data_IF_067258721916
#
_entry.id   IF_067258721916
#
_cell.length_a   1.000
_cell.length_b   1.000
_cell.length_c   1.000
_cell.angle_alpha   90.00
_cell.angle_beta   90.00
_cell.angle_gamma   90.00
#
_symmetry.space_group_name_H-M   'P 1'
#
loop_
_entity.id
_entity.type
_entity.pdbx_description
1 polymer ?
#
# COMPACT_ATOMS: atom_id res chain seq x y z
N UNK A 1 5.10 -10.09 -25.75
CA UNK A 1 4.00 -8.94 -25.61
C UNK A 1 3.90 -9.41 -24.53
N UNK A 2 3.74 -7.81 -24.15
CA UNK A 2 3.07 -7.54 -22.59
C UNK A 2 1.36 -7.72 -22.78
N UNK A 3 1.09 -8.30 -22.25
CA UNK A 3 -0.13 -8.70 -22.21
C UNK A 3 -0.62 -7.52 -20.71
N UNK A 4 -0.62 -6.63 -20.99
CA UNK A 4 -1.09 -5.39 -20.10
C UNK A 4 -2.73 -5.32 -19.84
N UNK A 5 -2.65 -6.71 -19.39
CA UNK A 5 -4.02 -6.59 -18.10
C UNK A 5 -4.69 -5.89 -17.41
N UNK A 6 -4.89 -4.50 -17.95
CA UNK A 6 -5.02 -3.47 -16.47
C UNK A 6 -6.27 -4.68 -15.69
N UNK A 7 -5.92 -4.83 -14.66
CA UNK A 7 -6.20 -5.15 -13.27
C UNK A 7 -6.79 -4.40 -12.51
N UNK A 8 -8.53 -4.96 -12.41
CA UNK A 8 -8.95 -4.02 -11.30
C UNK A 8 -9.50 -4.50 -10.07
N UNK A 9 -9.77 -4.05 -8.87
CA UNK A 9 -10.36 -4.37 -7.92
C UNK A 9 -11.29 -3.65 -7.44
N UNK A 10 -12.49 -4.66 -6.91
CA UNK A 10 -13.48 -4.25 -6.61
C UNK A 10 -13.44 -3.44 -5.40
N UNK A 11 -13.88 -2.46 -4.78
CA UNK A 11 -13.77 -1.86 -3.50
C UNK A 11 -15.10 -1.10 -2.99
N UNK A 12 -15.72 -1.54 -1.88
CA UNK A 12 -16.83 -1.09 -1.41
C UNK A 12 -16.92 0.47 -1.29
N UNK A 13 -15.57 1.33 -0.62
CA UNK A 13 -15.81 2.53 -0.52
C UNK A 13 -15.57 3.60 -1.86
N UNK A 14 -14.10 3.10 -2.79
CA UNK A 14 -13.92 3.75 -3.80
C UNK A 14 -14.58 3.06 -5.34
N UNK A 15 -15.13 1.89 -5.26
CA UNK A 15 -15.97 1.05 -6.24
C UNK A 15 -14.09 0.71 -7.42
N UNK A 16 -14.22 0.82 -8.27
CA UNK A 16 -13.25 0.18 -9.28
C UNK A 16 -11.91 0.84 -9.39
N UNK A 17 -11.12 0.15 -8.21
CA UNK A 17 -9.86 0.56 -8.52
C UNK A 17 -8.91 0.33 -9.66
N UNK A 18 -8.38 0.88 -10.45
CA UNK A 18 -7.26 -0.26 -11.64
C UNK A 18 -5.80 0.36 -11.01
N UNK A 19 -5.42 -0.88 -11.31
CA UNK A 19 -4.06 -1.12 -11.03
C UNK A 19 -3.05 -1.08 -12.24
N UNK A 20 -2.47 0.59 -12.65
CA UNK A 20 -2.10 0.55 -13.87
C UNK A 20 -0.79 0.00 -14.37
N UNK A 21 -0.23 -0.47 -13.33
CA UNK A 21 1.33 -1.43 -13.50
C UNK A 21 1.34 -2.58 -13.27
N UNK A 22 1.89 -3.21 -13.66
CA UNK A 22 2.33 -5.03 -13.18
C UNK A 22 2.86 -5.28 -11.95
N UNK A 23 3.83 -4.32 -11.68
CA UNK A 23 4.60 -4.69 -10.57
C UNK A 23 3.75 -3.91 -9.93
N UNK A 24 3.35 -2.84 -9.45
CA UNK A 24 2.10 -2.90 -8.44
C UNK A 24 1.06 -4.23 -8.19
N UNK A 25 0.22 -4.78 -8.91
CA UNK A 25 -0.28 -6.22 -8.66
C UNK A 25 0.86 -7.06 -8.21
N UNK A 26 1.99 -7.56 -8.85
CA UNK A 26 3.12 -7.93 -8.17
C UNK A 26 3.40 -7.89 -6.46
N UNK A 27 3.15 -6.47 -6.06
CA UNK A 27 3.19 -6.09 -4.86
C UNK A 27 2.43 -6.61 -3.93
N UNK A 28 1.07 -6.34 -4.41
CA UNK A 28 -0.24 -6.66 -4.08
C UNK A 28 0.19 -7.82 -3.67
N UNK A 29 -0.33 -8.66 -4.74
CA UNK A 29 0.09 -10.63 -4.51
C UNK A 29 1.24 -10.86 -3.34
N UNK A 30 2.31 -9.88 -3.09
CA UNK A 30 3.29 -10.53 -2.35
C UNK A 30 2.94 -10.75 -0.87
N UNK A 31 3.31 -12.16 -0.19
CA UNK A 31 2.93 -12.04 0.74
C UNK A 31 3.37 -11.67 2.20
N UNK A 32 4.30 -10.47 2.10
CA UNK A 32 4.87 -9.18 3.11
C UNK A 32 3.42 -8.70 2.56
N UNK A 33 2.98 -7.90 1.61
CA UNK A 33 1.44 -7.35 1.48
C UNK A 33 0.32 -7.86 1.99
N UNK A 34 -0.02 -9.34 1.45
CA UNK A 34 -0.88 -9.95 1.94
C UNK A 34 -1.53 -10.07 3.34
N UNK A 35 -0.20 -10.10 4.07
CA UNK A 35 -0.37 -9.80 5.17
C UNK A 35 -1.56 -8.89 6.16
N UNK A 36 -1.53 -7.78 5.39
CA UNK A 36 -2.40 -6.61 5.90
C UNK A 36 -3.55 -6.67 5.70
N UNK A 37 -3.92 -7.77 4.95
CA UNK A 37 -5.38 -8.12 5.12
C UNK A 37 -6.10 -8.47 6.64
N UNK A 38 -5.08 -8.78 7.92
CA UNK A 38 -5.68 -9.56 8.59
C UNK A 38 -4.99 -8.73 9.78
N UNK A 39 -4.65 -7.62 9.29
CA UNK A 39 -3.79 -6.11 10.84
C UNK A 39 -5.67 -5.45 10.56
N UNK A 40 -6.24 -4.63 11.73
CA UNK A 40 -7.22 -3.95 11.51
C UNK A 40 -6.10 -2.21 11.24
N UNK A 41 -6.80 -1.51 10.98
CA UNK A 41 -6.23 -0.15 10.66
C UNK A 41 -6.19 0.72 11.99
N UNK A 42 -7.34 0.77 12.70
CA UNK A 42 -7.06 0.90 13.81
C UNK A 42 -7.19 0.45 15.67
N UNK A 43 -6.41 -0.42 15.08
CA UNK A 43 -6.18 -1.58 16.47
C UNK A 43 -7.68 -2.16 16.91
N UNK A 44 -7.53 -2.15 17.79
CA UNK A 44 -8.99 -2.18 18.84
C UNK A 44 -10.01 -1.27 19.10
N UNK A 45 -10.23 0.01 17.65
CA UNK A 45 -11.23 0.61 18.14
C UNK A 45 -12.58 0.37 17.33
N UNK A 46 -12.41 -0.95 16.67
CA UNK A 46 -14.17 -1.76 16.32
C UNK A 46 -14.64 -1.93 17.90
N UNK A 47 -14.06 -2.31 18.74
CA UNK A 47 -14.99 -2.18 19.67
C UNK A 47 -15.65 -1.73 20.84
N UNK A 48 -15.51 -0.43 20.16
CA UNK A 48 -16.24 0.93 20.44
C UNK A 48 -17.06 1.15 19.50
N UNK A 49 -16.40 1.54 18.15
CA UNK A 49 -17.25 1.73 16.60
C UNK A 49 -17.06 0.32 16.20
N UNK A 50 -17.77 -0.56 15.77
CA UNK A 50 -18.28 -1.29 14.78
C UNK A 50 -17.82 -1.20 13.79
N UNK A 51 -18.42 -0.03 13.14
CA UNK A 51 -17.54 0.13 11.56
C UNK A 51 -16.70 0.43 11.31
N UNK A 52 -15.85 0.27 12.32
CA UNK A 52 -14.21 0.64 12.00
C UNK A 52 -13.45 -0.62 11.81
N UNK A 53 -13.80 -1.46 10.55
CA UNK A 53 -13.41 -2.85 10.65
C UNK A 53 -12.41 -3.03 9.50
N UNK A 54 -12.17 -1.72 8.85
CA UNK A 54 -11.27 -1.76 7.52
C UNK A 54 -9.78 -2.12 8.28
N UNK A 55 -8.81 -2.76 7.15
CA UNK A 55 -7.74 -3.32 7.22
C UNK A 55 -6.43 -2.39 6.87
N UNK A 56 -5.24 -2.56 7.27
CA UNK A 56 -4.43 -2.12 6.76
C UNK A 56 -4.35 -2.24 4.98
N UNK A 57 -4.36 -3.36 4.42
CA UNK A 57 -4.53 -3.76 3.13
C UNK A 57 -5.62 -2.60 2.38
N UNK A 58 -6.88 -2.38 3.13
CA UNK A 58 -8.15 -1.60 2.69
C UNK A 58 -7.36 0.06 2.17
N UNK A 59 -6.56 0.14 3.46
CA UNK A 59 -6.83 1.21 3.74
C UNK A 59 -5.13 2.22 2.45
N UNK A 60 -3.87 1.00 2.40
CA UNK A 60 -2.81 1.12 1.64
C UNK A 60 -3.59 0.66 -0.30
N UNK A 61 -4.80 -0.08 0.13
CA UNK A 61 -5.33 0.10 -1.44
C UNK A 61 -5.65 1.68 -1.88
N UNK A 62 -6.16 1.96 -1.37
CA UNK A 62 -7.46 3.36 -1.21
C UNK A 62 -6.35 4.29 -1.45
N UNK A 63 -5.20 4.39 -0.64
CA UNK A 63 -4.39 5.61 -0.66
C UNK A 63 -4.36 5.52 -2.32
N UNK A 64 -3.28 4.46 -2.67
CA UNK A 64 -2.54 3.86 -3.89
C UNK A 64 -3.68 4.46 -4.77
N UNK A 65 -5.17 4.49 -4.94
CA UNK A 65 -6.44 4.53 -5.37
C UNK A 65 -6.37 6.64 -5.93
N UNK A 66 -6.14 7.00 -4.60
CA UNK A 66 -6.76 8.23 -4.84
C UNK A 66 -4.74 8.69 -5.03
N UNK A 67 -3.77 8.47 -4.83
CA UNK A 67 -3.11 9.10 -5.32
C UNK A 67 -2.91 8.77 -7.06
N UNK A 68 -3.80 7.70 -7.63
CA UNK A 68 -3.57 7.50 -8.89
C UNK A 68 -4.78 8.92 -9.19
N UNK A 69 -5.69 9.04 -9.14
CA UNK A 69 -6.06 9.89 -9.05
C UNK A 69 -5.55 11.26 -8.59
N UNK A 70 -4.96 11.88 -8.13
CA UNK A 70 -4.37 12.93 -7.78
C UNK A 70 -3.33 13.15 -9.07
N UNK A 71 -2.98 11.93 -9.45
CA UNK A 71 -1.19 12.33 -10.62
C UNK A 71 -2.45 12.50 -11.62
N UNK A 72 -3.34 11.54 -11.75
CA UNK A 72 -4.40 12.18 -13.16
C UNK A 72 -4.80 13.44 -13.42
N UNK A 73 -5.48 13.91 -12.27
CA UNK A 73 -6.02 15.17 -11.87
C UNK A 73 -4.77 16.62 -12.49
N UNK A 74 -3.70 16.00 -11.74
CA UNK A 74 -2.43 17.07 -12.35
C UNK A 74 -1.96 16.78 -13.44
N UNK A 75 -1.68 16.00 -14.02
CA UNK A 75 -1.78 15.55 -15.86
C UNK A 75 -2.86 16.19 -16.70
N UNK A 76 -3.92 16.39 -16.37
CA UNK A 76 -4.79 16.69 -17.14
C UNK A 76 -4.64 19.39 -16.55
N UNK A 77 -4.04 18.96 -15.42
CA UNK A 77 -3.83 20.98 -15.06
C UNK A 77 -2.42 20.82 -16.24
N UNK A 78 -1.68 19.60 -16.61
CA UNK A 78 -0.85 20.17 -17.61
C UNK A 78 0.89 20.04 -17.02
N UNK A 79 0.84 19.88 -15.65
CA UNK A 79 1.97 19.09 -15.08
C UNK A 79 2.46 17.88 -15.53
N UNK A 80 3.77 17.98 -15.81
CA UNK A 80 4.62 16.92 -16.73
C UNK A 80 4.84 16.17 -15.38
N UNK A 81 4.61 14.62 -15.33
CA UNK A 81 4.68 13.60 -14.52
C UNK A 81 4.93 12.40 -15.71
N UNK A 82 6.43 11.89 -15.21
CA UNK A 82 6.93 10.67 -16.06
C UNK A 82 6.50 9.69 -15.51
N UNK A 83 6.53 8.36 -16.33
CA UNK A 83 5.50 7.08 -16.26
C UNK A 83 6.69 6.49 -15.04
N UNK A 84 7.43 6.55 -14.94
CA UNK A 84 8.91 6.38 -13.94
C UNK A 84 8.27 7.23 -12.35
N UNK A 85 8.43 8.18 -12.55
CA UNK A 85 8.22 9.53 -11.16
C UNK A 85 6.18 8.70 -10.46
N UNK A 86 5.36 7.99 -12.01
CA UNK A 86 4.06 7.95 -11.31
C UNK A 86 4.46 6.67 -10.82
N UNK A 87 4.77 5.62 -11.36
CA UNK A 87 5.18 4.02 -10.50
C UNK A 87 5.88 4.47 -9.89
N UNK A 88 6.57 5.01 -9.33
CA UNK A 88 7.43 5.33 -8.02
C UNK A 88 6.34 5.98 -6.81
N UNK A 89 5.74 7.12 -7.38
CA UNK A 89 4.84 7.54 -6.21
C UNK A 89 3.75 6.65 -5.47
N UNK A 90 3.41 5.82 -6.73
CA UNK A 90 2.10 4.77 -6.54
C UNK A 90 2.64 3.42 -5.27
N UNK A 91 3.82 3.17 -5.92
CA UNK A 91 4.55 2.30 -5.24
C UNK A 91 5.28 2.54 -3.80
N UNK A 92 5.34 4.23 -3.37
CA UNK A 92 6.09 4.29 -2.36
C UNK A 92 4.60 4.18 -1.37
N UNK A 93 3.08 5.20 -1.43
CA UNK A 93 2.02 5.43 -1.20
C UNK A 93 1.96 4.11 -0.55
N UNK A 94 1.69 2.76 -1.59
CA UNK A 94 1.06 1.71 -1.38
C UNK A 94 2.13 0.91 -0.34
N UNK A 95 3.15 1.16 -0.36
CA UNK A 95 4.27 0.12 1.13
C UNK A 95 4.38 1.45 2.04
N UNK A 96 4.02 2.03 2.30
CA UNK A 96 4.31 3.18 3.03
C UNK A 96 3.97 2.29 4.64
N UNK A 97 3.04 1.91 4.89
CA UNK A 97 2.43 1.55 5.92
C UNK A 97 2.66 -0.60 6.22
N UNK A 98 3.57 -0.80 5.15
CA UNK A 98 3.98 -2.14 4.98
C UNK A 98 4.56 -2.83 6.36
N UNK A 99 5.44 -2.33 7.15
CA UNK A 99 6.09 -2.42 8.32
C UNK A 99 4.84 -2.72 9.61
N UNK A 100 3.82 -1.79 9.17
CA UNK A 100 2.86 -2.46 10.50
C UNK A 100 2.60 -3.82 10.68
N UNK A 101 2.47 -3.81 12.32
CA UNK A 101 2.23 -5.11 13.01
C UNK A 101 0.80 -5.09 13.40
N UNK A 102 0.12 -6.14 13.99
CA UNK A 102 -0.95 -6.35 14.36
C UNK A 102 -1.55 -5.02 15.93
N UNK A 103 -2.65 -4.48 15.85
CA UNK A 103 -2.89 -3.35 17.31
C UNK A 103 -2.15 -2.50 16.97
N UNK A 104 -1.00 -1.94 15.84
CA UNK A 104 -0.45 -0.90 15.53
C UNK A 104 0.10 0.05 16.77
N UNK A 105 0.21 0.91 16.74
CA UNK A 105 1.12 1.70 17.62
C UNK A 105 0.67 1.39 19.30
N UNK A 106 -0.25 0.57 19.55
CA UNK A 106 -0.90 -0.33 20.91
C UNK A 106 0.34 -1.08 21.53
N UNK A 107 0.68 -1.97 20.57
CA UNK A 107 1.72 -2.77 20.78
C UNK A 107 3.38 -2.26 20.13
N UNK A 108 3.79 -1.44 19.84
CA UNK A 108 4.94 -0.70 19.27
C UNK A 108 5.48 -0.62 20.66
N UNK A 109 4.75 0.25 21.43
CA UNK A 109 5.52 0.57 22.94
C UNK A 109 5.83 -0.49 23.96
N UNK A 110 4.88 -1.60 23.53
CA UNK A 110 5.30 -2.38 25.05
C UNK A 110 5.68 -3.94 24.19
N UNK A 111 6.11 -4.25 23.26
CA UNK A 111 6.90 -5.43 22.82
C UNK A 111 8.43 -5.18 22.30
N UNK A 112 8.36 -3.69 21.67
CA UNK A 112 9.67 -3.57 21.30
C UNK A 112 10.34 -2.25 21.79
N UNK A 113 10.87 -2.13 22.99
CA UNK A 113 12.42 -0.70 22.81
C UNK A 113 12.77 -0.25 21.85
N UNK A 114 12.50 0.71 20.84
CA UNK A 114 13.36 0.69 19.62
C UNK A 114 13.03 0.42 18.34
N UNK A 115 11.70 -0.41 18.25
CA UNK A 115 11.52 -0.93 17.03
C UNK A 115 10.09 -0.18 16.54
N UNK A 116 10.01 0.97 15.61
CA UNK A 116 8.96 1.72 15.03
C UNK A 116 8.75 1.10 13.51
N UNK A 117 7.08 0.81 13.11
CA UNK A 117 6.85 0.26 11.87
C UNK A 117 7.64 0.99 10.64
N UNK A 118 8.30 2.27 11.20
CA UNK A 118 8.68 3.10 9.39
C UNK A 118 10.73 1.81 9.24
N UNK A 119 10.99 1.56 10.69
CA UNK A 119 12.24 1.16 10.32
C UNK A 119 12.05 -0.43 9.73
N UNK A 120 10.66 -0.84 10.07
CA UNK A 120 10.24 -2.53 9.47
C UNK A 120 9.82 -2.08 8.09
N UNK A 121 9.45 -1.58 7.91
CA UNK A 121 8.62 -1.20 6.36
C UNK A 121 10.08 -0.62 5.45
N UNK A 122 11.23 0.34 5.81
CA UNK A 122 12.49 0.10 5.34
C UNK A 122 13.05 -0.99 4.71
N UNK A 123 13.08 -2.13 5.95
CA UNK A 123 13.59 -3.46 5.91
C UNK A 123 12.72 -4.28 5.06
N UNK A 124 11.19 -4.42 5.27
CA UNK A 124 10.74 -5.00 3.81
C UNK A 124 10.34 -4.79 3.02
N UNK A 125 10.84 -3.55 2.45
CA UNK A 125 10.82 -2.87 1.23
C UNK A 125 12.22 -3.36 0.84
N UNK A 126 13.21 -2.82 0.83
CA UNK A 126 14.83 -3.89 1.02
C UNK A 126 14.62 -5.07 0.17
N UNK A 127 13.67 -5.92 0.91
CA UNK A 127 13.71 -7.23 1.20
C UNK A 127 13.01 -7.68 -0.30
N UNK A 128 11.82 -6.62 -0.21
CA UNK A 128 10.98 -7.22 -1.23
C UNK A 128 11.39 -6.56 -2.54
N UNK A 129 12.50 -5.36 -2.81
CA UNK A 129 13.33 -4.71 -4.16
C UNK A 129 14.38 -6.43 -4.06
N UNK A 130 15.15 -7.37 -2.76
CA UNK A 130 15.87 -8.25 -3.23
C UNK A 130 15.03 -8.90 -4.09
N UNK A 131 13.95 -9.32 -3.86
CA UNK A 131 12.84 -10.52 -4.46
C UNK A 131 12.45 -10.33 -5.79
N UNK A 132 12.11 -9.15 -5.89
CA UNK A 132 11.72 -8.47 -7.90
C UNK A 132 13.07 -8.13 -8.11
N UNK A 133 14.69 -8.16 -7.75
CA UNK A 133 15.74 -8.39 -8.62
C UNK A 133 15.70 -6.50 -9.09
N UNK A 134 15.70 -5.70 -7.76
CA UNK A 134 15.81 -4.43 -8.02
C UNK A 134 14.96 -3.58 -9.23
N UNK A 135 13.65 -4.21 -8.78
CA UNK A 135 12.54 -3.40 -9.70
C UNK A 135 11.41 -1.99 -9.34
N UNK A 136 12.30 -2.50 -7.77
CA UNK A 136 11.35 -1.36 -7.20
C UNK A 136 12.31 -0.05 -6.65
N UNK A 137 13.50 0.10 -7.43
CA UNK A 137 14.65 0.98 -7.59
C UNK A 137 13.59 1.87 -7.90
#
# INVERSE_FOLDING_TARGET
>A
MSTNKLKIINDPVHGFIKIPYEILYDVLEHRYFQRLRRISQTGLLSLVFPGATHTRFHHALGAMHLMFTALETLKLKNVKISDEEEKAALLAILLHDVGHGPYSHALESLLMEDWHHEKLSILLMKKLNDEFNGELD
#
